data_IF_515853281225
#
_entry.id   IF_515853281225
#
_cell.length_a   1.000
_cell.length_b   1.000
_cell.length_c   1.000
_cell.angle_alpha   90.00
_cell.angle_beta   90.00
_cell.angle_gamma   90.00
#
_symmetry.space_group_name_H-M   'P 1'
#
loop_
_entity.id
_entity.type
_entity.pdbx_description
1 polymer ?
#
# COMPACT_ATOMS: atom_id res chain seq x y z
N UNK A 1 4.62 27.19 19.91
CA UNK A 1 6.49 27.72 20.12
C UNK A 1 7.10 26.61 20.55
N UNK A 2 7.40 26.06 20.04
CA UNK A 2 9.03 24.90 19.88
C UNK A 2 10.51 25.29 20.90
N UNK A 3 10.91 25.12 21.73
CA UNK A 3 12.15 25.14 22.12
C UNK A 3 13.18 24.47 21.15
N UNK A 4 14.13 25.10 21.42
CA UNK A 4 15.46 24.85 19.97
C UNK A 4 16.10 23.52 20.85
N UNK A 5 16.52 23.30 22.08
CA UNK A 5 16.87 22.37 22.68
C UNK A 5 15.81 20.93 22.69
N UNK A 6 14.60 20.99 21.86
CA UNK A 6 14.25 19.81 22.07
C UNK A 6 13.63 19.74 20.27
N UNK A 7 14.02 20.63 20.18
CA UNK A 7 13.96 20.27 17.89
C UNK A 7 15.49 19.36 17.91
N UNK A 8 16.10 19.85 18.73
CA UNK A 8 17.61 19.42 17.99
C UNK A 8 18.03 17.71 18.44
N UNK A 9 17.75 17.62 19.84
CA UNK A 9 17.20 16.42 19.82
C UNK A 9 15.88 15.45 19.70
N UNK A 10 15.23 15.70 18.31
CA UNK A 10 14.52 14.65 17.92
C UNK A 10 14.22 14.59 16.17
N UNK A 11 15.89 16.08 16.00
CA UNK A 11 15.63 16.04 14.66
C UNK A 11 16.25 14.84 13.51
N UNK A 12 17.38 14.24 14.09
CA UNK A 12 17.73 12.80 13.58
C UNK A 12 16.79 11.51 13.37
N UNK A 13 15.94 11.73 14.10
CA UNK A 13 15.00 10.80 14.49
C UNK A 13 13.68 11.34 13.43
N UNK A 14 13.17 12.36 12.96
CA UNK A 14 12.72 13.40 12.22
C UNK A 14 12.13 12.80 10.58
N UNK A 15 11.15 12.56 10.11
CA UNK A 15 10.63 11.92 8.72
C UNK A 15 10.61 12.75 8.40
N UNK A 16 11.47 13.50 6.94
CA UNK A 16 11.50 14.25 5.73
C UNK A 16 10.33 14.50 5.11
N UNK A 17 9.12 14.41 5.26
CA UNK A 17 7.91 14.19 4.89
C UNK A 17 6.57 15.00 5.23
N UNK A 18 5.91 15.73 4.49
CA UNK A 18 4.67 16.30 4.07
C UNK A 18 4.90 17.68 5.24
N UNK A 19 3.50 17.91 5.28
CA UNK A 19 2.72 18.94 6.43
C UNK A 19 2.44 18.84 8.20
N UNK A 20 3.12 17.68 8.52
CA UNK A 20 3.33 16.84 10.05
C UNK A 20 4.47 16.76 10.70
N UNK A 21 5.24 18.10 10.22
CA UNK A 21 6.36 18.31 11.47
C UNK A 21 5.76 17.67 12.98
N UNK A 22 4.86 18.81 13.32
CA UNK A 22 4.38 19.14 14.51
C UNK A 22 3.88 17.34 15.47
N UNK A 23 2.82 16.63 14.55
CA UNK A 23 2.74 15.65 15.06
C UNK A 23 4.64 14.63 15.12
N UNK A 24 5.04 14.94 13.99
CA UNK A 24 6.33 13.95 14.25
C UNK A 24 7.37 14.16 15.33
N UNK A 25 7.31 15.36 16.06
CA UNK A 25 8.01 15.84 16.77
C UNK A 25 7.43 15.28 18.40
N UNK A 26 5.78 15.29 18.42
CA UNK A 26 5.09 15.18 19.55
C UNK A 26 5.71 13.62 19.68
N UNK A 27 5.22 12.83 18.27
CA UNK A 27 5.80 11.05 18.67
C UNK A 27 6.89 10.76 18.73
N UNK A 28 8.31 11.65 18.62
CA UNK A 28 9.42 11.57 18.66
C UNK A 28 10.15 11.50 20.08
N UNK A 29 9.37 12.34 20.77
CA UNK A 29 9.59 12.66 22.08
C UNK A 29 8.98 11.73 23.35
N UNK A 30 8.22 10.89 22.70
CA UNK A 30 7.78 9.97 23.43
C UNK A 30 6.87 10.29 24.74
N UNK A 31 6.11 11.29 24.74
CA UNK A 31 5.66 11.91 26.08
C UNK A 31 5.87 12.41 26.41
N UNK A 32 7.32 13.18 26.54
CA UNK A 32 8.46 13.47 27.43
C UNK A 32 8.61 15.23 27.46
N UNK A 33 7.68 15.41 26.24
CA UNK A 33 7.65 17.05 26.07
C UNK A 33 6.47 17.48 26.95
N UNK A 34 6.48 18.43 27.65
CA UNK A 34 5.22 19.26 28.23
C UNK A 34 4.88 20.25 26.93
N UNK A 35 3.67 19.42 26.62
CA UNK A 35 2.62 20.66 25.83
C UNK A 35 1.84 21.06 26.37
N UNK A 36 1.35 22.29 26.00
CA UNK A 36 0.73 23.30 26.17
C UNK A 36 -0.16 23.67 25.31
N UNK A 37 -1.80 23.61 25.59
CA UNK A 37 -2.74 23.85 24.38
C UNK A 37 -3.22 25.13 24.70
N UNK A 38 -2.91 25.72 23.25
CA UNK A 38 -3.78 27.56 23.49
C UNK A 38 -4.51 27.51 22.47
N UNK A 39 -5.40 27.77 22.86
CA UNK A 39 -6.81 27.70 22.07
C UNK A 39 -7.13 29.62 21.05
N UNK A 40 -7.03 28.99 19.59
CA UNK A 40 -7.05 30.34 19.00
C UNK A 40 -8.29 29.89 17.88
N UNK A 41 -8.59 31.32 17.69
CA UNK A 41 -9.81 31.20 16.44
C UNK A 41 -9.10 31.19 14.74
N UNK A 42 -9.17 30.15 14.22
CA UNK A 42 -8.46 30.06 12.32
C UNK A 42 -9.76 31.02 12.03
N UNK A 43 -9.01 32.18 11.05
CA UNK A 43 -9.23 33.06 10.30
C UNK A 43 -9.55 31.96 9.33
N UNK A 44 -10.92 32.27 8.52
CA UNK A 44 -10.91 31.57 7.16
C UNK A 44 -10.06 32.03 5.88
N UNK A 45 -9.53 31.15 5.31
CA UNK A 45 -8.15 31.01 4.37
C UNK A 45 -9.13 32.15 3.09
N UNK A 46 -8.40 33.47 2.96
CA UNK A 46 -8.84 34.45 1.59
C UNK A 46 -8.14 34.50 0.55
N UNK A 47 -7.31 33.07 0.12
CA UNK A 47 -6.76 32.74 -1.24
C UNK A 47 -6.34 31.49 -0.91
N UNK A 48 -6.47 30.52 -1.84
CA UNK A 48 -5.74 29.56 -2.40
C UNK A 48 -6.87 27.87 -2.04
N UNK A 49 -6.56 27.22 -2.52
CA UNK A 49 -7.56 25.35 -2.34
C UNK A 49 -7.00 25.10 -1.29
N UNK A 50 -7.61 24.71 -0.43
CA UNK A 50 -7.70 23.47 0.83
C UNK A 50 -6.33 22.62 0.13
N UNK A 51 -4.76 22.57 0.60
CA UNK A 51 -4.26 21.31 0.41
C UNK A 51 -4.30 19.73 0.60
N UNK A 52 -5.77 20.06 1.89
CA UNK A 52 -6.01 18.96 1.65
C UNK A 52 -6.58 17.42 1.42
N UNK A 53 -5.59 17.07 0.68
CA UNK A 53 -5.86 16.37 -0.50
C UNK A 53 -5.25 14.76 -0.08
N UNK A 54 -5.97 13.83 -0.78
CA UNK A 54 -6.10 12.14 -0.64
C UNK A 54 -4.41 12.17 -0.28
N UNK A 55 -3.77 12.33 -0.30
CA UNK A 55 -2.30 12.24 -0.48
C UNK A 55 -1.80 12.70 1.02
N UNK A 56 -2.53 13.91 1.47
CA UNK A 56 -2.04 14.00 2.79
C UNK A 56 -2.82 13.46 3.83
N UNK A 57 -3.68 12.45 3.59
CA UNK A 57 -4.24 11.53 4.62
C UNK A 57 -3.22 10.24 4.47
N UNK A 58 -3.00 10.00 3.27
CA UNK A 58 -2.32 8.71 3.01
C UNK A 58 -0.65 9.21 3.79
N UNK A 59 -0.07 10.31 3.73
CA UNK A 59 0.89 10.45 4.14
C UNK A 59 0.82 10.46 5.75
N UNK A 60 -0.37 10.92 6.27
CA UNK A 60 -0.79 11.05 7.77
C UNK A 60 -0.88 9.58 8.06
N UNK A 61 -1.57 8.55 7.88
CA UNK A 61 -1.73 6.94 7.69
C UNK A 61 -0.30 6.40 8.01
N UNK A 62 0.28 6.90 6.80
CA UNK A 62 2.08 6.80 6.87
C UNK A 62 2.87 6.63 7.93
N UNK A 63 2.57 7.69 8.79
CA UNK A 63 3.59 8.21 9.66
C UNK A 63 2.75 7.86 11.14
N UNK A 64 1.88 7.45 10.92
CA UNK A 64 1.07 6.52 12.05
C UNK A 64 1.52 5.27 12.14
N UNK A 65 1.58 4.62 11.05
CA UNK A 65 1.88 3.26 10.91
C UNK A 65 3.38 3.08 11.44
N UNK A 66 4.11 3.88 10.13
CA UNK A 66 5.43 4.12 10.53
C UNK A 66 6.12 4.07 12.16
N UNK A 67 5.29 5.01 13.22
CA UNK A 67 5.45 5.44 14.45
C UNK A 67 5.34 3.73 15.35
N UNK A 68 3.91 3.36 14.76
CA UNK A 68 3.46 1.70 15.79
C UNK A 68 4.28 0.97 15.34
N UNK A 69 4.33 0.78 14.48
CA UNK A 69 5.41 -0.35 13.71
C UNK A 69 7.18 -0.42 13.64
N UNK A 70 7.51 0.71 14.32
CA UNK A 70 9.34 1.24 14.50
C UNK A 70 9.62 1.33 13.11
N UNK A 71 9.06 1.33 11.66
CA UNK A 71 9.15 2.00 10.71
C UNK A 71 9.49 0.64 9.70
N UNK A 72 8.96 -0.78 10.14
CA UNK A 72 9.50 -1.97 9.93
C UNK A 72 8.30 -2.57 8.73
N UNK A 73 7.40 -1.42 8.96
CA UNK A 73 6.08 -1.60 7.25
C UNK A 73 6.26 -0.89 7.25
N UNK A 74 6.51 -0.69 5.73
CA UNK A 74 6.61 0.39 4.53
C UNK A 74 4.77 0.37 4.72
N UNK A 75 4.77 1.64 4.35
CA UNK A 75 3.13 2.82 4.16
C UNK A 75 2.47 1.79 2.57
N UNK A 76 3.90 1.88 1.40
CA UNK A 76 3.11 1.24 -0.14
C UNK A 76 2.66 -0.27 0.12
N UNK A 77 3.29 -1.06 1.04
CA UNK A 77 3.28 -2.21 1.79
C UNK A 77 1.86 -2.04 2.00
N UNK A 78 1.48 -1.29 2.84
CA UNK A 78 0.23 -1.51 3.79
C UNK A 78 -0.83 -1.42 2.85
N UNK A 79 -0.85 -0.05 1.66
CA UNK A 79 -1.81 0.42 0.59
C UNK A 79 -1.81 -0.90 -0.79
N UNK A 80 -0.70 -1.59 -1.36
CA UNK A 80 -0.88 -2.60 -1.84
C UNK A 80 -1.30 -3.81 -1.16
N UNK A 81 -1.30 -3.97 0.24
CA UNK A 81 -1.85 -4.89 0.52
C UNK A 81 -3.59 -5.03 0.50
N UNK A 82 -3.74 -3.33 1.07
CA UNK A 82 -5.46 -2.89 0.79
C UNK A 82 -5.74 -3.09 -0.60
N UNK A 83 -5.08 -3.03 -1.09
CA UNK A 83 -5.50 -2.43 -2.82
C UNK A 83 -5.41 -4.31 -3.55
N UNK A 84 -4.88 -5.24 -3.28
CA UNK A 84 -5.02 -6.25 -3.14
C UNK A 84 -6.07 -7.22 -2.40
N UNK A 85 -6.42 -6.88 -1.45
CA UNK A 85 -7.85 -6.93 -1.19
C UNK A 85 -9.42 -6.78 -1.78
N UNK A 86 -9.09 -5.01 -2.11
CA UNK A 86 -10.09 -5.10 -3.02
C UNK A 86 -10.01 -5.69 -4.18
N UNK A 87 -9.11 -6.08 -4.63
CA UNK A 87 -8.83 -6.83 -6.06
C UNK A 87 -9.33 -8.04 -5.73
N UNK A 88 -9.33 -9.00 -4.61
CA UNK A 88 -10.32 -9.94 -4.06
C UNK A 88 -11.71 -10.02 -4.01
N UNK A 89 -12.16 -8.95 -3.72
CA UNK A 89 -13.77 -8.75 -3.78
C UNK A 89 -14.50 -8.54 -5.18
N UNK A 90 -13.71 -7.68 -5.73
CA UNK A 90 -13.80 -7.18 -7.39
C UNK A 90 -13.92 -8.93 -8.03
N UNK A 91 -12.52 -9.88 -7.57
CA UNK A 91 -12.51 -11.13 -8.50
C UNK A 91 -13.57 -11.91 -8.06
N UNK A 92 -14.21 -12.11 -6.62
CA UNK A 92 -15.72 -12.75 -6.17
C UNK A 92 -16.50 -12.57 -7.03
N UNK A 93 -16.73 -10.83 -7.22
CA UNK A 93 -18.26 -10.58 -7.75
C UNK A 93 -18.23 -10.52 -9.02
N UNK A 94 -17.12 -10.75 -9.88
CA UNK A 94 -17.20 -10.71 -11.26
C UNK A 94 -17.26 -12.23 -11.73
N UNK A 95 -16.80 -13.15 -10.49
CA UNK A 95 -16.36 -14.80 -10.79
C UNK A 95 -17.99 -14.89 -10.91
N UNK A 96 -18.96 -14.55 -9.91
CA UNK A 96 -20.18 -14.94 -9.59
C UNK A 96 -20.98 -14.35 -10.61
N UNK A 97 -20.70 -13.19 -10.67
CA UNK A 97 -21.98 -12.68 -12.37
C UNK A 97 -21.53 -13.62 -13.64
N UNK A 98 -20.02 -13.69 -13.85
CA UNK A 98 -19.93 -14.67 -14.93
C UNK A 98 -20.98 -16.52 -14.43
N UNK A 99 -20.36 -16.42 -13.47
CA UNK A 99 -21.45 -17.67 -13.81
C UNK A 99 -22.77 -17.67 -13.58
N UNK A 100 -23.31 -16.71 -12.75
CA UNK A 100 -25.22 -16.49 -13.27
C UNK A 100 -25.17 -16.39 -14.81
N UNK A 101 -24.48 -15.79 -15.38
CA UNK A 101 -24.30 -15.22 -16.95
C UNK A 101 -24.51 -16.51 -17.70
N UNK A 102 -24.19 -17.50 -17.08
CA UNK A 102 -24.31 -18.70 -17.69
C UNK A 102 -22.53 -19.38 -18.48
N UNK A 103 -21.53 -19.04 -18.13
CA UNK A 103 -20.26 -18.93 -18.30
C UNK A 103 -19.92 -20.12 -17.49
N UNK A 104 -19.11 -21.37 -18.14
CA UNK A 104 -18.59 -22.28 -17.09
C UNK A 104 -17.48 -21.44 -16.45
N UNK A 105 -17.28 -22.40 -15.32
CA UNK A 105 -16.67 -21.93 -14.32
C UNK A 105 -15.28 -21.41 -14.59
N UNK A 106 -14.51 -22.10 -15.49
CA UNK A 106 -13.27 -21.80 -16.17
C UNK A 106 -12.98 -20.73 -16.51
N UNK A 107 -14.32 -20.76 -17.46
CA UNK A 107 -14.28 -18.85 -18.54
C UNK A 107 -14.31 -17.91 -17.21
N UNK A 108 -15.57 -17.79 -16.53
CA UNK A 108 -16.08 -16.95 -15.59
C UNK A 108 -14.42 -16.70 -14.34
N UNK A 109 -14.06 -17.62 -13.80
CA UNK A 109 -12.46 -17.77 -13.63
C UNK A 109 -11.15 -16.92 -14.20
N UNK A 110 -11.33 -17.11 -15.19
CA UNK A 110 -10.10 -16.24 -16.03
C UNK A 110 -10.45 -14.74 -16.17
N UNK A 111 -11.88 -14.40 -16.51
CA UNK A 111 -12.54 -13.50 -16.76
C UNK A 111 -12.12 -12.18 -15.61
N UNK A 112 -12.75 -12.85 -14.41
CA UNK A 112 -12.66 -12.21 -12.88
C UNK A 112 -11.31 -12.39 -12.98
N UNK A 113 -10.18 -13.10 -12.85
CA UNK A 113 -8.94 -13.14 -12.49
C UNK A 113 -8.33 -12.16 -13.29
N UNK A 114 -8.60 -11.99 -14.99
CA UNK A 114 -7.96 -10.61 -15.72
C UNK A 114 -8.54 -9.19 -14.73
N UNK A 115 -9.73 -8.68 -15.12
CA UNK A 115 -10.26 -7.88 -14.31
C UNK A 115 -9.83 -7.57 -12.91
N UNK A 116 -10.09 -8.70 -11.79
CA UNK A 116 -9.12 -8.00 -10.82
C UNK A 116 -7.64 -7.52 -10.89
N UNK A 117 -6.91 -8.55 -11.53
CA UNK A 117 -5.32 -7.88 -11.96
C UNK A 117 -5.35 -6.34 -11.91
N UNK A 118 -6.15 -6.04 -13.41
CA UNK A 118 -6.17 -4.73 -13.85
C UNK A 118 -6.59 -3.55 -13.20
N UNK A 119 -7.69 -4.15 -12.14
CA UNK A 119 -8.28 -2.99 -11.13
C UNK A 119 -6.90 -2.76 -10.32
N UNK A 120 -6.21 -3.82 -9.75
CA UNK A 120 -5.14 -3.44 -8.87
C UNK A 120 -4.33 -2.90 -9.02
N UNK A 121 -3.63 -3.23 -10.45
CA UNK A 121 -2.51 -2.95 -11.46
C UNK A 121 -2.80 -0.73 -11.29
N UNK A 122 -4.36 -0.72 -11.78
CA UNK A 122 -4.98 0.89 -12.06
C UNK A 122 -5.15 1.64 -10.21
N UNK A 123 -5.57 1.10 -9.58
CA UNK A 123 -5.54 1.42 -8.16
C UNK A 123 -4.16 1.78 -7.75
N UNK A 124 -3.03 0.35 -7.57
CA UNK A 124 -1.98 0.93 -7.35
C UNK A 124 -0.95 2.26 -7.83
N UNK A 125 -1.16 1.64 -9.39
CA UNK A 125 -0.79 3.09 -10.13
C UNK A 125 -1.40 5.29 -9.44
N UNK A 126 -2.43 4.66 -9.47
CA UNK A 126 -3.68 5.79 -8.71
C UNK A 126 -3.01 6.36 -7.57
N UNK A 127 -3.00 5.09 -6.63
CA UNK A 127 -2.89 5.74 -5.08
C UNK A 127 -1.50 5.06 -4.65
N UNK A 128 -1.20 3.77 -4.77
CA UNK A 128 0.56 3.26 -3.70
C UNK A 128 1.64 3.77 -4.91
N UNK A 129 1.30 4.56 -6.05
CA UNK A 129 2.54 4.35 -7.15
C UNK A 129 2.14 5.83 -7.58
N UNK A 130 1.44 6.91 -6.89
CA UNK A 130 1.05 8.32 -7.44
C UNK A 130 1.90 9.08 -7.18
N UNK A 131 3.56 8.57 -6.82
CA UNK A 131 4.49 9.79 -6.95
C UNK A 131 5.52 9.29 -8.42
N UNK A 132 5.08 8.22 -8.81
CA UNK A 132 6.03 7.28 -10.28
C UNK A 132 4.81 7.13 -11.05
N UNK A 133 3.27 7.60 -11.28
CA UNK A 133 2.30 7.23 -12.09
C UNK A 133 2.89 7.16 -13.54
N UNK A 134 2.56 5.86 -13.88
CA UNK A 134 2.18 5.02 -15.15
C UNK A 134 1.47 5.99 -16.03
N UNK A 135 1.72 6.34 -17.44
CA UNK A 135 0.53 7.58 -18.31
C UNK A 135 1.21 6.43 -19.27
N UNK A 136 -0.08 6.99 -20.57
CA UNK A 136 0.31 6.04 -22.02
C UNK A 136 0.42 4.44 -22.12
N UNK A 137 1.39 4.46 -23.35
CA UNK A 137 2.56 3.07 -23.03
C UNK A 137 3.24 2.59 -21.98
N UNK A 138 3.22 3.13 -21.14
CA UNK A 138 4.52 3.54 -20.03
C UNK A 138 3.41 2.28 -19.36
N UNK A 139 2.17 2.45 -19.07
CA UNK A 139 0.97 2.29 -18.50
C UNK A 139 0.80 1.32 -19.08
N UNK A 140 1.03 0.42 -20.04
CA UNK A 140 0.44 -0.69 -21.05
C UNK A 140 1.34 -1.48 -20.50
N UNK A 141 2.80 -0.87 -20.68
CA UNK A 141 3.54 -1.75 -20.62
C UNK A 141 4.47 -2.59 -19.13
N UNK A 142 3.60 -1.36 -17.91
CA UNK A 142 3.73 -1.49 -16.76
C UNK A 142 2.58 -2.62 -16.40
N UNK A 143 1.89 -2.47 -16.96
CA UNK A 143 0.26 -3.66 -16.89
C UNK A 143 0.73 -5.34 -17.16
N UNK A 144 1.54 -5.39 -18.33
CA UNK A 144 1.93 -6.07 -19.03
C UNK A 144 2.85 -7.17 -17.73
N UNK A 145 3.56 -6.07 -17.21
CA UNK A 145 4.62 -6.53 -16.44
C UNK A 145 4.57 -6.99 -14.97
N UNK A 146 3.01 -6.10 -14.76
CA UNK A 146 2.15 -6.63 -13.59
C UNK A 146 2.15 -7.91 -13.63
N UNK A 147 1.29 -8.45 -14.92
CA UNK A 147 0.68 -9.70 -14.96
C UNK A 147 1.88 -10.46 -14.26
N UNK A 148 3.27 -10.60 -14.98
CA UNK A 148 4.23 -11.39 -15.25
C UNK A 148 4.48 -11.49 -13.04
N UNK A 149 4.72 -10.38 -12.90
CA UNK A 149 4.73 -10.19 -11.54
C UNK A 149 3.85 -11.13 -10.76
N UNK A 150 2.56 -10.99 -10.96
CA UNK A 150 1.43 -11.51 -10.25
C UNK A 150 1.31 -12.92 -10.44
N UNK A 151 1.52 -13.39 -11.61
CA UNK A 151 1.46 -14.55 -12.58
C UNK A 151 2.81 -15.69 -11.64
N UNK A 152 4.26 -14.70 -11.13
CA UNK A 152 5.39 -15.94 -10.44
C UNK A 152 4.68 -15.88 -9.20
N UNK A 153 4.32 -14.59 -8.25
CA UNK A 153 4.07 -14.54 -6.83
C UNK A 153 2.69 -15.70 -6.36
N UNK A 154 1.80 -15.61 -7.41
CA UNK A 154 0.69 -17.05 -6.96
C UNK A 154 1.70 -18.20 -7.37
N UNK A 155 2.81 -18.46 -8.01
CA UNK A 155 3.54 -19.92 -8.34
C UNK A 155 4.37 -19.99 -6.53
N UNK A 156 4.71 -18.45 -6.50
CA UNK A 156 5.59 -18.87 -4.95
C UNK A 156 4.62 -19.06 -3.76
N UNK A 157 3.63 -18.17 -3.92
CA UNK A 157 2.44 -18.82 -3.03
C UNK A 157 2.08 -20.49 -2.88
N UNK A 158 1.58 -20.69 -4.17
CA UNK A 158 1.08 -22.00 -3.69
C UNK A 158 2.33 -22.80 -3.57
N UNK A 159 3.97 -22.54 -4.26
CA UNK A 159 4.43 -23.46 -3.42
C UNK A 159 4.79 -23.61 -2.26
N UNK A 160 4.91 -22.46 -1.45
CA UNK A 160 5.16 -21.96 -0.17
C UNK A 160 4.10 -23.00 0.81
N UNK A 161 2.79 -22.69 0.29
CA UNK A 161 1.54 -23.68 0.62
C UNK A 161 1.64 -24.90 0.47
N UNK A 162 1.91 -25.26 -0.50
CA UNK A 162 2.26 -26.84 -0.91
C UNK A 162 2.94 -27.49 0.24
N UNK A 163 4.35 -26.80 0.20
CA UNK A 163 5.39 -27.30 1.48
C UNK A 163 5.00 -27.70 2.50
N UNK A 164 4.67 -26.52 3.42
CA UNK A 164 4.18 -26.43 4.80
C UNK A 164 2.74 -27.59 4.69
N UNK A 165 1.87 -27.17 3.68
CA UNK A 165 1.08 -28.76 4.16
C UNK A 165 1.64 -29.64 3.92
N UNK A 166 2.86 -30.34 3.00
CA UNK A 166 2.81 -31.57 3.03
C UNK A 166 3.63 -31.99 4.32
N UNK A 167 4.39 -30.70 5.17
CA UNK A 167 5.30 -31.04 6.47
C UNK A 167 4.29 -31.18 7.35
N UNK A 168 2.85 -31.62 7.09
CA UNK A 168 2.06 -31.25 8.25
C UNK A 168 1.75 -30.54 9.24
N UNK A 169 2.00 -28.63 8.14
CA UNK A 169 1.19 -28.17 9.34
C UNK A 169 -0.28 -28.07 8.90
N UNK A 170 -0.75 -27.48 9.44
CA UNK A 170 -2.56 -26.50 9.44
C UNK A 170 -2.27 -25.93 8.53
N UNK A 171 -3.91 -26.49 7.42
CA UNK A 171 -4.24 -26.15 6.26
C UNK A 171 -4.51 -24.20 6.20
N UNK A 172 -4.48 -23.94 7.28
CA UNK A 172 -4.88 -22.40 7.34
C UNK A 172 -3.76 -21.89 7.66
N UNK A 173 -2.54 -22.66 8.62
CA UNK A 173 -0.83 -21.64 8.62
C UNK A 173 -0.04 -21.87 6.80
N UNK A 174 -0.54 -23.34 6.77
CA UNK A 174 0.27 -23.17 5.17
C UNK A 174 -0.48 -22.19 3.92
N UNK A 175 -1.70 -22.29 4.31
CA UNK A 175 -2.33 -21.04 3.53
C UNK A 175 -2.45 -19.57 3.82
N UNK A 176 -2.06 -18.89 4.75
CA UNK A 176 -1.71 -17.85 5.86
C UNK A 176 -0.24 -17.49 4.70
N UNK A 177 0.77 -18.40 5.47
CA UNK A 177 2.05 -18.54 4.87
C UNK A 177 2.23 -18.03 3.26
N UNK A 178 1.78 -19.21 2.50
CA UNK A 178 1.75 -18.93 1.03
C UNK A 178 1.34 -17.48 0.57
N UNK A 179 0.00 -17.22 1.22
CA UNK A 179 -0.33 -15.37 1.08
C UNK A 179 0.59 -14.39 1.09
N UNK A 180 1.58 -14.57 2.10
CA UNK A 180 2.19 -13.81 3.05
C UNK A 180 3.47 -13.75 2.15
N UNK A 181 3.95 -14.83 1.61
CA UNK A 181 4.92 -14.45 0.80
C UNK A 181 4.59 -14.40 -0.74
N UNK A 182 3.64 -14.77 -0.96
CA UNK A 182 3.06 -13.99 -2.64
C UNK A 182 2.65 -12.69 -2.59
N UNK A 183 2.20 -12.25 -1.38
CA UNK A 183 1.77 -10.73 -1.33
C UNK A 183 3.25 -9.74 -0.90
N UNK A 184 4.29 -10.41 -0.74
CA UNK A 184 5.34 -9.81 -0.25
C UNK A 184 6.19 -9.63 -1.50
N UNK A 185 6.34 -10.89 -2.39
CA UNK A 185 6.67 -11.06 -3.34
C UNK A 185 6.26 -10.22 -4.88
N UNK A 186 5.13 -10.13 -4.90
CA UNK A 186 4.27 -9.03 -5.75
C UNK A 186 4.75 -7.60 -5.14
N UNK A 187 4.74 -7.53 -4.29
CA UNK A 187 4.88 -5.98 -3.44
C UNK A 187 6.56 -5.69 -4.45
N UNK A 188 7.30 -6.27 -4.07
CA UNK A 188 8.87 -6.36 -3.88
C UNK A 188 9.06 -6.29 -5.59
N UNK A 189 8.89 -7.12 -6.34
CA UNK A 189 8.98 -6.94 -7.63
C UNK A 189 8.55 -6.13 -8.40
N UNK A 190 6.70 -5.93 -8.48
CA UNK A 190 6.14 -4.55 -8.68
C UNK A 190 6.96 -3.58 -7.98
N UNK A 191 7.16 -2.97 -7.68
CA UNK A 191 7.99 -1.54 -6.98
C UNK A 191 9.38 -1.76 -7.86
N UNK A 192 9.95 -2.73 -8.11
CA UNK A 192 11.28 -2.94 -8.64
C UNK A 192 10.93 -2.83 -10.77
N UNK A 193 10.18 -3.76 -10.98
CA UNK A 193 10.05 -3.92 -12.23
C UNK A 193 8.84 -2.88 -13.42
N UNK A 194 8.14 -2.57 -12.27
CA UNK A 194 6.61 -1.72 -12.68
C UNK A 194 7.02 -0.66 -12.35
N UNK A 195 6.99 -0.27 -11.16
CA UNK A 195 7.12 1.49 -11.11
C UNK A 195 8.47 1.68 -10.35
N UNK A 196 9.63 1.41 -10.98
CA UNK A 196 11.11 1.74 -10.73
C UNK A 196 11.39 3.33 -11.29
N UNK A 197 11.75 3.84 -9.67
CA UNK A 197 12.35 5.59 -9.22
C UNK A 197 12.93 5.48 -10.76
N UNK A 198 13.09 6.38 -11.48
CA UNK A 198 14.33 6.80 -12.55
C UNK A 198 15.29 8.17 -11.45
N UNK A 199 15.99 7.26 -11.15
CA UNK A 199 16.94 8.17 -10.59
C UNK A 199 17.79 9.03 -11.69
N UNK A 200 17.45 10.35 -11.97
CA UNK A 200 17.83 11.20 -12.37
C UNK A 200 18.70 12.12 -11.76
#
# INVERSE_FOLDING_TARGET
>A
VLKREVFESVASSLVPSGFKILLDILASTRGQMRVAEVAYRFRSRQEGLSKFDTRAILDFLGLLLHRMTGGTVSVRFLFFMIVGAIGLAIHLIVLRIGMLGGFGFEAAQSVATVIAMTSNFLVNNLLTYSDMKLRGTAALAGLLKFYVVCGVGALANIGVASWLFVSNESWWIAGIAGVIVGATFNYTMSSIFVWRQQQN
#
